data_IF_781925882083
#
_entry.id   IF_781925882083
#
_cell.length_a   1.000
_cell.length_b   1.000
_cell.length_c   1.000
_cell.angle_alpha   90.00
_cell.angle_beta   90.00
_cell.angle_gamma   90.00
#
_symmetry.space_group_name_H-M   'P 1'
#
loop_
_entity.id
_entity.type
_entity.pdbx_description
1 polymer ?
#
# COMPACT_ATOMS: atom_id res chain seq x y z
N UNK A 1 3.35 -7.20 -11.84
CA UNK A 1 2.01 -7.07 -11.29
C UNK A 1 2.31 -8.76 -10.99
N UNK A 2 2.35 -9.05 -9.39
CA UNK A 2 2.50 -10.68 -8.87
C UNK A 2 1.10 -10.66 -8.96
N UNK A 3 0.99 -11.62 -10.10
CA UNK A 3 -0.28 -12.38 -10.95
C UNK A 3 -0.03 -13.87 -10.44
N UNK A 4 -0.85 -14.20 -9.56
CA UNK A 4 -0.62 -15.46 -9.28
C UNK A 4 0.43 -15.86 -8.23
N UNK A 5 0.56 -15.39 -7.34
CA UNK A 5 1.91 -15.52 -6.70
C UNK A 5 3.17 -15.91 -7.64
N UNK A 6 3.35 -15.58 -8.61
CA UNK A 6 4.24 -15.70 -10.16
C UNK A 6 5.00 -14.38 -9.41
N UNK A 7 5.97 -13.99 -9.02
CA UNK A 7 6.95 -12.68 -9.14
C UNK A 7 7.60 -13.17 -10.72
N UNK A 8 7.56 -12.24 -11.98
CA UNK A 8 7.98 -12.55 -13.09
C UNK A 8 9.57 -12.24 -12.79
N UNK A 9 9.97 -11.44 -11.70
CA UNK A 9 11.24 -10.73 -11.23
C UNK A 9 12.33 -11.56 -10.27
N UNK A 10 11.13 -12.43 -9.90
CA UNK A 10 12.04 -12.98 -8.55
C UNK A 10 13.24 -13.64 -9.27
N UNK A 11 13.20 -14.54 -10.24
CA UNK A 11 14.21 -15.18 -10.91
C UNK A 11 15.58 -14.68 -11.33
N UNK A 12 14.73 -13.15 -11.77
CA UNK A 12 16.13 -12.44 -11.93
C UNK A 12 16.81 -11.35 -10.82
N UNK A 13 16.09 -11.49 -9.49
CA UNK A 13 16.27 -11.23 -8.37
C UNK A 13 17.28 -11.85 -8.13
N UNK A 14 16.86 -12.75 -8.06
CA UNK A 14 17.57 -13.93 -7.04
C UNK A 14 19.25 -14.54 -7.79
N UNK A 15 18.94 -14.16 -9.41
CA UNK A 15 20.41 -13.88 -9.95
C UNK A 15 20.92 -12.93 -9.62
N UNK A 16 20.53 -11.91 -9.60
CA UNK A 16 21.27 -10.62 -9.01
C UNK A 16 21.70 -10.49 -7.67
N UNK A 17 21.11 -11.00 -6.65
CA UNK A 17 21.60 -11.25 -5.13
C UNK A 17 22.29 -12.21 -5.36
N UNK A 18 22.63 -13.42 -6.03
CA UNK A 18 23.79 -14.50 -5.65
C UNK A 18 25.34 -13.89 -6.52
N UNK A 19 24.97 -13.20 -7.71
CA UNK A 19 25.88 -11.98 -8.25
C UNK A 19 26.91 -11.67 -7.37
N UNK A 20 26.09 -10.67 -6.58
CA UNK A 20 26.55 -9.74 -5.81
C UNK A 20 27.24 -9.96 -4.55
N UNK A 21 26.56 -11.16 -3.74
CA UNK A 21 27.11 -12.64 -2.97
C UNK A 21 28.37 -12.62 -3.56
N UNK A 22 28.16 -12.89 -4.59
CA UNK A 22 30.20 -13.10 -5.31
C UNK A 22 31.06 -12.74 -5.76
N UNK A 23 30.12 -11.51 -5.77
CA UNK A 23 31.49 -10.12 -6.33
C UNK A 23 32.13 -9.81 -4.43
N UNK A 24 31.31 -10.04 -3.53
CA UNK A 24 31.46 -9.63 -2.14
C UNK A 24 32.18 -10.51 -1.35
N UNK A 25 32.14 -11.74 -1.97
CA UNK A 25 33.05 -12.44 -1.19
C UNK A 25 34.41 -12.91 -2.16
N UNK A 26 34.11 -12.24 -3.08
CA UNK A 26 35.74 -12.08 -4.01
C UNK A 26 36.53 -11.08 -3.47
N UNK A 27 36.00 -9.56 -3.10
CA UNK A 27 36.49 -8.66 -2.62
C UNK A 27 36.63 -8.94 -1.24
N UNK A 28 36.60 -9.81 -0.32
CA UNK A 28 37.03 -9.96 1.09
C UNK A 28 35.48 -9.31 1.93
N UNK A 29 34.56 -9.34 1.40
CA UNK A 29 33.13 -7.91 1.99
C UNK A 29 32.91 -9.37 2.70
N UNK A 30 32.55 -9.20 3.88
CA UNK A 30 31.15 -10.62 4.85
C UNK A 30 30.20 -9.83 4.28
N UNK A 31 29.10 -11.07 4.72
CA UNK A 31 28.09 -11.23 4.54
C UNK A 31 27.16 -10.10 5.40
N UNK A 32 27.18 -9.95 6.59
CA UNK A 32 26.62 -8.99 7.18
C UNK A 32 26.73 -7.54 6.96
N UNK A 33 27.94 -7.43 5.74
CA UNK A 33 28.32 -5.71 5.18
C UNK A 33 27.53 -5.69 4.22
N UNK A 34 26.43 -6.96 3.46
CA UNK A 34 25.56 -7.10 2.51
C UNK A 34 24.24 -6.44 2.79
N UNK A 35 23.45 -5.73 2.64
CA UNK A 35 22.24 -4.90 2.75
C UNK A 35 21.76 -5.50 1.54
N UNK A 36 20.38 -5.23 1.38
CA UNK A 36 19.05 -5.10 0.66
C UNK A 36 18.16 -4.17 0.31
N UNK A 37 17.69 -3.64 -0.54
CA UNK A 37 16.91 -2.46 0.10
C UNK A 37 15.86 -2.96 -1.28
N UNK A 38 14.78 -2.44 -1.46
CA UNK A 38 13.64 -2.26 -2.34
C UNK A 38 12.29 -1.18 -1.91
N UNK A 39 11.73 -1.04 -2.87
CA UNK A 39 10.47 0.00 -2.60
C UNK A 39 9.42 -1.07 -3.15
N UNK A 40 7.99 -0.78 -3.15
CA UNK A 40 6.53 -1.24 -3.80
C UNK A 40 7.43 -3.24 -4.32
N UNK A 41 7.10 -2.95 -5.43
CA UNK A 41 6.83 -4.67 -6.02
C UNK A 41 9.16 -4.84 -5.60
N UNK A 42 9.49 -3.97 -5.52
CA UNK A 42 11.19 -4.64 -5.54
C UNK A 42 11.54 -4.43 -3.69
N UNK A 43 10.46 -3.86 -3.53
CA UNK A 43 10.28 -4.19 -1.79
C UNK A 43 10.08 -5.57 -1.49
N UNK A 44 9.48 -6.31 -1.94
CA UNK A 44 8.76 -7.58 -2.05
C UNK A 44 10.11 -8.53 -2.78
N UNK A 45 10.51 -7.98 -3.35
CA UNK A 45 11.56 -8.67 -3.99
C UNK A 45 13.05 -8.73 -3.00
N UNK A 46 13.31 -7.89 -2.45
CA UNK A 46 14.57 -7.65 -1.26
C UNK A 46 13.69 -8.51 -0.13
N UNK A 47 12.52 -8.56 0.65
CA UNK A 47 12.03 -9.37 1.64
C UNK A 47 12.37 -10.92 1.01
N UNK A 48 12.23 -11.20 -0.12
CA UNK A 48 12.29 -12.48 -0.25
C UNK A 48 13.51 -13.44 -0.55
N UNK A 49 14.21 -12.38 -0.89
CA UNK A 49 15.96 -12.50 -1.25
C UNK A 49 17.02 -12.53 0.34
N UNK A 50 16.13 -11.76 0.95
CA UNK A 50 16.80 -11.64 2.42
C UNK A 50 16.51 -12.64 3.10
N UNK A 51 15.06 -13.30 2.79
CA UNK A 51 15.06 -14.51 3.57
C UNK A 51 15.20 -15.97 3.09
N UNK A 52 15.83 -16.21 1.91
CA UNK A 52 16.49 -17.01 0.94
C UNK A 52 18.01 -16.83 1.29
N UNK A 53 18.66 -16.01 1.05
CA UNK A 53 20.37 -15.47 1.60
C UNK A 53 20.45 -14.94 3.02
N UNK A 54 19.73 -15.27 4.30
CA UNK A 54 19.87 -14.30 5.40
C UNK A 54 20.57 -13.40 5.38
N UNK A 55 19.76 -12.18 5.00
CA UNK A 55 20.70 -10.92 4.39
C UNK A 55 19.40 -9.85 5.72
N UNK A 56 20.55 -9.00 5.87
CA UNK A 56 19.66 -7.53 6.70
C UNK A 56 19.48 -6.55 5.79
N UNK A 57 18.06 -5.53 6.11
CA UNK A 57 17.44 -5.04 4.73
C UNK A 57 16.77 -4.11 5.62
N UNK A 58 15.83 -3.46 4.58
CA UNK A 58 14.56 -2.34 4.63
C UNK A 58 13.87 -1.98 3.48
N UNK A 59 12.68 -1.94 3.69
CA UNK A 59 11.84 -1.56 2.61
C UNK A 59 11.32 -0.44 2.47
N UNK A 60 10.70 0.20 1.45
CA UNK A 60 10.12 1.63 1.83
C UNK A 60 8.87 1.39 0.94
N UNK A 61 7.41 1.17 1.68
CA UNK A 61 6.27 0.83 0.99
C UNK A 61 5.67 -0.25 0.40
N UNK A 62 7.03 -1.47 0.64
CA UNK A 62 6.74 -2.65 0.18
C UNK A 62 5.91 -3.00 -0.37
N UNK A 63 5.26 -4.78 -1.02
CA UNK A 63 4.51 -5.21 -0.87
C UNK A 63 4.87 -6.27 -0.26
N UNK A 64 4.13 -6.55 0.87
CA UNK A 64 4.35 -7.52 1.69
C UNK A 64 4.93 -8.97 0.84
N UNK A 65 5.84 -10.08 1.74
CA UNK A 65 6.40 -11.17 0.73
C UNK A 65 6.32 -12.17 1.78
N UNK A 66 5.33 -12.54 2.98
CA UNK A 66 5.64 -13.19 4.27
C UNK A 66 4.79 -14.49 3.61
N UNK A 67 4.05 -14.72 2.52
CA UNK A 67 3.18 -15.23 1.83
C UNK A 67 3.73 -15.82 0.55
N UNK A 68 5.01 -15.35 0.63
CA UNK A 68 5.54 -15.72 -1.22
C UNK A 68 7.04 -16.30 -0.84
N UNK A 69 7.48 -16.71 0.30
CA UNK A 69 8.88 -17.10 0.18
C UNK A 69 8.68 -18.74 0.64
N UNK A 70 9.49 -19.39 0.14
CA UNK A 70 9.39 -20.88 0.34
C UNK A 70 10.03 -21.07 1.57
N UNK A 71 9.45 -21.54 2.44
CA UNK A 71 9.88 -22.15 3.75
C UNK A 71 10.48 -20.97 4.87
N UNK A 72 10.94 -21.19 5.60
CA UNK A 72 11.16 -20.04 7.00
C UNK A 72 12.68 -19.50 6.23
N UNK A 73 12.76 -18.28 6.67
CA UNK A 73 14.13 -17.28 6.58
C UNK A 73 15.04 -17.83 7.11
N UNK A 74 16.28 -17.59 6.14
CA UNK A 74 17.38 -18.36 6.70
C UNK A 74 18.00 -17.42 8.01
N UNK A 75 18.77 -18.05 8.87
CA UNK A 75 19.34 -17.05 9.79
C UNK A 75 20.19 -15.79 9.62
N UNK A 76 20.15 -14.98 10.30
CA UNK A 76 20.48 -13.58 9.23
C UNK A 76 19.54 -12.92 8.63
N UNK A 77 18.71 -13.15 8.63
CA UNK A 77 17.62 -12.41 7.77
C UNK A 77 16.82 -11.35 8.64
N UNK A 78 17.07 -10.09 8.37
CA UNK A 78 16.62 -8.84 9.40
C UNK A 78 16.35 -7.78 8.91
N UNK A 79 15.02 -7.59 8.62
CA UNK A 79 14.26 -6.71 7.41
C UNK A 79 13.25 -5.54 8.81
N UNK A 80 13.69 -4.02 8.03
CA UNK A 80 12.79 -3.16 8.63
C UNK A 80 12.06 -2.58 7.42
N UNK A 81 10.75 -2.16 8.13
CA UNK A 81 9.68 -2.37 6.88
C UNK A 81 9.17 -0.80 6.71
N UNK A 82 9.70 -0.01 6.29
CA UNK A 82 8.82 1.17 6.35
C UNK A 82 7.94 1.26 5.53
N UNK A 83 6.69 1.84 6.01
CA UNK A 83 5.42 2.46 5.17
C UNK A 83 4.37 3.39 5.71
N UNK A 84 4.39 4.17 4.60
CA UNK A 84 3.33 5.05 4.96
C UNK A 84 1.31 4.70 5.69
N UNK A 85 0.94 5.26 5.83
CA UNK A 85 -0.32 4.38 6.89
C UNK A 85 -1.22 4.74 5.60
N UNK A 86 -1.18 5.77 4.70
CA UNK A 86 -2.16 5.41 3.54
C UNK A 86 -1.83 4.98 2.25
N UNK A 87 -0.66 4.41 2.40
CA UNK A 87 -0.16 3.10 1.21
C UNK A 87 -1.01 2.12 1.30
N UNK A 88 -1.68 2.27 0.32
CA UNK A 88 -2.48 0.57 0.06
C UNK A 88 -1.61 -0.49 -0.34
N UNK A 89 -1.04 -0.25 -1.16
CA UNK A 89 0.24 -1.47 -2.06
C UNK A 89 0.89 -2.19 -0.44
N UNK A 90 1.40 -1.44 0.92
CA UNK A 90 1.98 -1.94 1.39
C UNK A 90 0.72 -2.25 3.03
N UNK A 91 -0.24 -2.28 2.50
CA UNK A 91 -1.36 -2.73 3.45
C UNK A 91 -1.68 -3.94 2.79
N UNK A 92 -1.68 -3.97 1.54
CA UNK A 92 -2.46 -5.32 1.19
C UNK A 92 -1.70 -6.69 1.16
N UNK A 93 -0.63 -6.86 1.46
CA UNK A 93 0.25 -7.99 1.83
C UNK A 93 0.92 -8.37 3.04
N UNK A 94 0.40 -9.18 4.46
CA UNK A 94 1.93 -9.14 5.61
C UNK A 94 3.38 -9.25 5.22
N UNK A 95 4.18 -9.09 5.93
CA UNK A 95 5.24 -8.41 5.97
C UNK A 95 6.69 -9.01 6.31
N UNK A 96 8.01 -9.67 5.71
CA UNK A 96 8.38 -10.20 6.74
C UNK A 96 9.72 -9.60 7.74
N UNK A 97 9.96 -9.65 8.85
CA UNK A 97 10.39 -8.68 9.80
C UNK A 97 9.74 -7.58 10.46
N UNK A 98 10.68 -6.41 10.98
CA UNK A 98 9.70 -5.49 11.75
C UNK A 98 8.99 -4.51 10.65
N UNK A 99 7.69 -4.15 11.31
CA UNK A 99 6.96 -2.96 10.51
C UNK A 99 7.00 -1.60 11.21
N UNK A 100 7.43 -0.65 10.81
CA UNK A 100 7.30 0.92 11.05
C UNK A 100 6.84 1.56 10.16
N UNK A 101 5.52 1.63 10.89
CA UNK A 101 4.27 2.83 10.09
C UNK A 101 4.50 3.99 10.73
N UNK A 102 4.11 4.66 9.69
CA UNK A 102 4.36 6.54 9.54
C UNK A 102 3.55 6.93 9.16
N UNK A 103 2.91 7.96 9.20
CA UNK A 103 1.94 8.79 9.25
C UNK A 103 1.76 10.28 9.20
N UNK A 104 1.71 10.79 7.50
CA UNK A 104 1.46 12.00 7.95
C UNK A 104 0.25 13.22 8.31
N UNK A 105 0.04 14.30 8.36
CA UNK A 105 -0.87 14.81 8.18
C UNK A 105 -1.97 14.38 7.47
N UNK A 106 -1.81 14.57 6.26
CA UNK A 106 -2.98 14.11 4.86
C UNK A 106 -3.12 12.71 5.13
N UNK A 107 -2.69 11.70 5.93
CA UNK A 107 -3.35 10.21 6.51
C UNK A 107 -4.47 10.75 7.02
N UNK A 108 -3.94 11.64 7.84
CA UNK A 108 -5.17 11.76 9.26
C UNK A 108 -6.41 12.65 8.54
N UNK A 109 -6.11 13.31 7.62
CA UNK A 109 -7.63 13.84 6.37
C UNK A 109 -8.18 13.34 5.76
N UNK A 110 -7.12 12.21 5.38
CA UNK A 110 -7.70 10.83 4.19
C UNK A 110 -8.51 9.71 4.95
N UNK A 111 -8.17 9.77 6.51
CA UNK A 111 -9.51 8.94 7.05
C UNK A 111 -10.38 9.29 7.48
N UNK A 112 -9.96 10.95 8.28
CA UNK A 112 -11.44 11.44 8.48
C UNK A 112 -12.43 11.48 7.01
N UNK A 113 -12.10 11.76 6.22
CA UNK A 113 -12.79 12.24 4.89
C UNK A 113 -13.22 10.43 4.75
N UNK A 114 -12.61 9.23 4.59
CA UNK A 114 -13.26 7.95 4.83
C UNK A 114 -13.89 7.53 6.06
N UNK A 115 -14.18 8.43 6.58
CA UNK A 115 -14.93 7.97 8.00
C UNK A 115 -14.27 7.58 8.96
N UNK A 116 -13.12 6.99 8.81
CA UNK A 116 -12.47 5.86 9.86
C UNK A 116 -12.46 7.01 11.52
N UNK A 117 -11.87 8.44 10.89
CA UNK A 117 -11.63 9.08 12.53
C UNK A 117 -12.79 10.37 12.53
N UNK A 118 -13.40 10.55 13.49
CA UNK A 118 -14.02 11.70 14.11
C UNK A 118 -15.23 11.58 13.06
N UNK A 119 -15.94 10.42 12.66
CA UNK A 119 -17.21 10.48 12.48
C UNK A 119 -18.46 10.63 13.02
N UNK A 120 -19.78 10.98 12.44
CA UNK A 120 -20.74 11.48 13.68
C UNK A 120 -21.66 10.25 13.58
N UNK A 121 -22.45 9.95 14.70
CA UNK A 121 -22.68 8.68 15.00
C UNK A 121 -24.00 8.07 13.82
N UNK A 122 -24.44 8.76 12.93
CA UNK A 122 -25.30 8.52 12.23
C UNK A 122 -24.57 8.39 10.79
N UNK A 123 -23.58 9.22 10.71
CA UNK A 123 -22.63 8.45 9.57
C UNK A 123 -22.78 7.28 9.01
N UNK A 124 -22.27 7.12 7.61
CA UNK A 124 -22.56 5.85 6.77
C UNK A 124 -20.85 5.28 7.11
N UNK A 125 -21.01 3.92 6.88
CA UNK A 125 -19.96 2.91 7.76
C UNK A 125 -18.48 3.48 6.86
N UNK A 126 -17.55 3.49 7.37
CA UNK A 126 -16.10 3.77 6.59
C UNK A 126 -16.09 3.45 5.48
N UNK A 127 -15.44 4.04 4.38
CA UNK A 127 -14.81 3.97 2.95
C UNK A 127 -13.33 4.01 2.79
N UNK A 128 -12.47 2.57 2.92
CA UNK A 128 -11.35 2.73 2.10
C UNK A 128 -10.84 2.96 0.97
N UNK A 129 -11.76 3.26 -0.02
CA UNK A 129 -11.77 3.75 -1.16
C UNK A 129 -11.80 5.44 -1.19
N UNK A 130 -12.35 6.22 -0.24
CA UNK A 130 -12.40 7.33 -0.09
C UNK A 130 -10.92 7.99 0.85
N UNK A 131 -10.58 7.02 2.16
CA UNK A 131 -9.72 7.15 2.79
C UNK A 131 -7.81 6.91 2.04
N UNK A 132 -8.32 5.91 0.74
CA UNK A 132 -6.34 5.58 0.33
C UNK A 132 -5.99 6.65 -0.29
N UNK A 133 -4.59 6.92 -0.20
CA UNK A 133 -3.74 7.48 -0.77
C UNK A 133 -2.92 6.76 -1.43
N UNK A 134 -3.09 6.96 -3.06
CA UNK A 134 -2.26 6.52 -3.73
C UNK A 134 -0.90 7.19 -4.01
N UNK A 135 -0.59 8.47 -3.61
CA UNK A 135 0.61 9.26 -3.93
C UNK A 135 1.57 8.47 -2.45
N UNK A 136 0.43 8.08 -1.36
CA UNK A 136 1.71 7.94 -0.28
C UNK A 136 2.50 6.63 -0.56
N UNK A 137 2.27 5.46 -2.29
CA UNK A 137 2.73 4.75 -2.61
C UNK A 137 3.65 5.28 -3.57
N UNK A 138 3.91 6.60 -3.44
CA UNK A 138 5.44 7.44 -4.52
C UNK A 138 7.00 7.16 -3.56
N UNK A 139 7.99 6.22 -3.67
CA UNK A 139 8.86 5.89 -3.57
C UNK A 139 9.68 7.44 -3.60
N UNK A 140 9.57 8.31 -4.64
CA UNK A 140 9.92 9.30 -4.61
C UNK A 140 9.38 10.33 -3.97
N UNK A 141 8.21 10.77 -3.56
CA UNK A 141 7.30 11.48 -2.52
C UNK A 141 8.08 11.37 -1.09
N UNK A 142 8.09 10.56 -0.50
CA UNK A 142 8.20 9.72 0.60
C UNK A 142 9.84 9.26 1.22
N UNK A 143 10.52 8.53 0.50
CA UNK A 143 11.45 8.03 1.15
C UNK A 143 12.56 8.84 0.15
N UNK A 144 12.66 9.54 -0.83
CA UNK A 144 13.82 9.66 -1.69
C UNK A 144 14.71 11.37 -1.09
N UNK A 145 15.82 11.51 -0.90
CA UNK A 145 16.86 12.06 0.15
C UNK A 145 16.57 13.50 -0.83
N UNK A 146 15.95 13.79 -1.71
CA UNK A 146 15.78 15.38 -2.57
C UNK A 146 14.20 15.76 -1.96
N UNK A 147 13.15 14.39 -1.62
CA UNK A 147 11.95 14.81 -1.37
C UNK A 147 11.78 16.16 -0.74
N UNK A 148 10.75 17.23 -0.55
CA UNK A 148 10.41 18.05 0.37
C UNK A 148 9.89 17.20 1.59
N UNK A 149 9.18 15.67 1.00
CA UNK A 149 8.37 15.63 1.86
C UNK A 149 9.22 13.88 2.71
N UNK A 150 10.41 13.87 2.65
CA UNK A 150 11.30 12.91 3.25
C UNK A 150 11.08 12.54 4.60
N UNK A 151 10.35 11.30 4.58
CA UNK A 151 9.93 11.55 6.12
C UNK A 151 10.95 10.42 7.12
N UNK A 152 12.19 10.23 6.15
CA UNK A 152 13.16 9.37 6.79
C UNK A 152 14.17 10.79 7.23
N UNK A 153 13.72 11.91 7.24
CA UNK A 153 14.69 12.94 7.87
C UNK A 153 14.26 12.77 9.39
N UNK A 154 15.08 13.05 10.45
CA UNK A 154 14.73 12.80 11.79
C UNK A 154 13.52 13.19 12.48
N UNK A 155 13.76 14.72 12.43
CA UNK A 155 12.34 15.27 12.89
C UNK A 155 11.23 15.21 12.08
N UNK A 156 11.14 14.79 11.18
CA UNK A 156 9.61 14.15 10.36
C UNK A 156 9.54 12.72 10.17
N UNK A 157 10.55 11.79 10.88
CA UNK A 157 10.31 10.59 11.06
C UNK A 157 9.52 10.52 12.49
N UNK A 158 10.29 11.13 13.61
CA UNK A 158 9.72 11.04 14.60
C UNK A 158 8.37 11.60 14.69
N UNK A 159 8.04 12.62 14.02
CA UNK A 159 6.42 13.43 14.19
C UNK A 159 5.59 12.46 13.37
N UNK A 160 6.31 11.48 12.36
CA UNK A 160 5.46 10.60 11.70
C UNK A 160 4.92 9.26 12.61
N UNK A 161 6.24 8.75 13.25
CA UNK A 161 5.53 7.75 13.95
C UNK A 161 5.11 8.15 15.08
N UNK A 162 4.97 9.10 16.07
CA UNK A 162 4.16 9.70 16.96
C UNK A 162 2.71 10.17 16.60
N UNK A 163 2.69 10.42 15.15
CA UNK A 163 0.88 10.53 14.94
C UNK A 163 0.53 9.14 14.56
N UNK A 164 0.91 7.85 13.96
CA UNK A 164 1.08 6.79 13.34
C UNK A 164 0.67 6.22 15.03
N UNK A 165 1.37 6.67 16.25
CA UNK A 165 1.09 6.00 17.46
C UNK A 165 -0.58 6.37 18.01
N UNK A 166 -0.48 7.82 17.75
CA UNK A 166 -2.15 8.56 18.29
C UNK A 166 -2.89 7.73 17.50
N UNK A 167 -2.73 7.24 16.48
CA UNK A 167 -4.02 6.94 15.67
C UNK A 167 -4.27 5.57 15.05
N UNK A 168 -3.12 5.08 16.17
CA UNK A 168 -2.76 3.12 15.73
C UNK A 168 -4.60 2.48 15.59
N UNK A 169 -4.87 2.43 16.33
CA UNK A 169 -6.13 1.72 16.02
C UNK A 169 -6.80 1.54 14.92
N UNK A 170 -7.11 3.16 14.23
CA UNK A 170 -7.80 3.74 13.30
C UNK A 170 -6.71 3.06 12.12
N UNK A 171 -6.00 3.36 12.11
CA UNK A 171 -4.69 3.25 10.52
C UNK A 171 -5.03 1.36 10.60
N UNK A 172 -4.96 0.90 12.02
CA UNK A 172 -4.77 -0.66 11.74
C UNK A 172 -6.12 -1.17 11.00
N UNK A 173 -7.40 -0.47 11.54
CA UNK A 173 -8.84 -0.93 11.02
C UNK A 173 -8.87 -0.13 9.55
N UNK A 174 -8.45 0.82 9.11
CA UNK A 174 -8.07 1.45 7.69
C UNK A 174 -7.38 0.05 6.50
N UNK A 175 -6.00 -0.57 7.54
CA UNK A 175 -5.05 -1.00 6.70
C UNK A 175 -5.99 -2.68 6.08
N UNK A 176 -6.67 -3.20 7.67
CA UNK A 176 -7.47 -4.17 7.15
C UNK A 176 -8.99 -4.18 6.29
N UNK A 177 -9.21 -3.30 6.36
CA UNK A 177 -10.38 -3.19 5.62
C UNK A 177 -10.08 -2.96 3.73
N UNK A 178 -8.43 -2.29 3.96
CA UNK A 178 -8.11 -2.50 2.83
C UNK A 178 -7.54 -4.21 2.21
N UNK A 179 -7.43 -4.45 2.91
CA UNK A 179 -6.72 -6.04 2.51
C UNK A 179 -7.77 -6.76 2.70
N UNK A 180 -9.24 -6.41 3.00
CA UNK A 180 -10.42 -7.19 2.89
C UNK A 180 -11.03 -6.84 1.58
N UNK A 181 -11.26 -5.94 0.95
CA UNK A 181 -11.47 -5.43 -0.03
C UNK A 181 -10.67 -6.04 -1.47
N UNK A 182 -9.20 -5.90 -1.09
CA UNK A 182 -8.35 -6.49 -2.06
C UNK A 182 -8.49 -7.90 -2.63
N UNK A 183 -9.01 -8.76 -1.38
CA UNK A 183 -9.31 -10.34 -1.55
C UNK A 183 -10.11 -10.57 -1.68
N UNK A 184 -11.32 -9.75 -1.33
CA UNK A 184 -13.07 -10.06 -2.29
C UNK A 184 -12.65 -9.62 -3.94
N UNK A 185 -11.56 -8.30 -4.17
CA UNK A 185 -11.37 -8.37 -5.75
C UNK A 185 -10.87 -9.54 -6.54
N UNK A 186 -9.85 -9.88 -6.22
CA UNK A 186 -9.52 -10.68 -6.13
C UNK A 186 -9.93 -12.25 -6.78
N UNK A 187 -11.00 -12.68 -5.77
CA UNK A 187 -12.10 -13.67 -5.61
C UNK A 187 -12.87 -13.73 -6.66
N UNK A 188 -12.99 -12.44 -7.03
CA UNK A 188 -14.05 -11.64 -7.80
C UNK A 188 -13.16 -11.65 -9.77
N UNK A 189 -12.06 -11.34 -9.64
CA UNK A 189 -11.09 -11.92 -10.82
C UNK A 189 -11.03 -13.10 -10.97
N UNK A 190 -10.56 -13.84 -9.85
CA UNK A 190 -10.65 -15.25 -10.30
C UNK A 190 -11.98 -16.03 -10.77
N UNK A 191 -12.66 -15.35 -10.60
CA UNK A 191 -14.29 -16.29 -10.81
C UNK A 191 -14.83 -15.99 -12.25
N UNK A 192 -14.42 -14.21 -12.67
CA UNK A 192 -14.17 -14.15 -14.15
C UNK A 192 -13.56 -15.12 -15.20
N UNK A 193 -12.38 -15.48 -14.66
CA UNK A 193 -11.04 -16.20 -14.86
C UNK A 193 -11.72 -17.61 -15.47
N UNK A 194 -12.50 -18.35 -14.26
CA UNK A 194 -12.67 -19.53 -14.52
C UNK A 194 -13.68 -19.91 -14.80
N UNK A 195 -14.87 -18.64 -14.68
CA UNK A 195 -16.40 -18.93 -15.54
C UNK A 195 -16.58 -18.09 -16.28
N UNK A 196 -17.30 -18.34 -17.18
CA UNK A 196 -17.86 -17.71 -18.42
C UNK A 196 -19.02 -16.52 -17.93
N UNK A 197 -18.97 -16.02 -16.90
CA UNK A 197 -20.17 -15.26 -16.02
C UNK A 197 -19.13 -14.19 -15.30
N UNK A 198 -20.09 -12.91 -14.77
CA UNK A 198 -19.41 -11.59 -14.67
C UNK A 198 -19.27 -11.25 -12.78
N UNK A 199 -17.95 -11.98 -12.71
CA UNK A 199 -17.24 -11.77 -10.98
C UNK A 199 -18.30 -10.97 -10.45
N UNK A 200 -18.58 -10.78 -9.28
CA UNK A 200 -19.60 -10.72 -8.30
C UNK A 200 -19.00 -10.05 -7.24
N UNK A 201 -18.83 -8.71 -7.39
CA UNK A 201 -18.01 -7.73 -6.07
C UNK A 201 -18.65 -8.26 -4.73
N UNK A 202 -17.92 -8.39 -3.63
CA UNK A 202 -19.29 -8.45 -2.25
C UNK A 202 -19.58 -7.19 -2.23
N UNK A 203 -20.71 -6.98 -1.48
CA UNK A 203 -21.74 -5.85 -1.23
C UNK A 203 -21.29 -4.84 -0.67
N UNK A 204 -19.92 -4.99 0.31
CA UNK A 204 -19.85 -3.86 0.81
C UNK A 204 -18.42 -3.17 0.03
N UNK A 205 -17.33 -4.05 -0.83
CA UNK A 205 -16.45 -3.30 -2.09
C UNK A 205 -17.39 -2.41 -3.05
N UNK A 206 -19.18 -3.39 -3.40
CA UNK A 206 -19.61 -2.60 -4.76
C UNK A 206 -20.38 -1.39 -3.79
N UNK A 207 -20.94 -0.96 -2.44
CA UNK A 207 -21.25 -0.28 -1.63
C UNK A 207 -20.11 1.15 -1.74
N UNK A 208 -19.05 0.91 -1.54
CA UNK A 208 -17.97 1.85 -1.40
C UNK A 208 -17.74 2.27 -2.95
N UNK A 209 -17.59 1.65 -4.24
CA UNK A 209 -17.23 2.03 -4.98
C UNK A 209 -18.38 2.96 -5.77
N UNK A 210 -19.62 2.36 -5.50
CA UNK A 210 -21.01 3.39 -5.48
C UNK A 210 -20.56 4.66 -4.73
N UNK A 211 -20.37 4.62 -3.59
CA UNK A 211 -20.33 5.83 -3.11
C UNK A 211 -19.39 7.11 -3.47
N UNK A 212 -18.14 6.34 -3.97
CA UNK A 212 -16.46 6.99 -4.94
C UNK A 212 -17.95 7.98 -6.46
N UNK A 213 -18.27 6.75 -7.00
CA UNK A 213 -19.02 7.17 -8.24
C UNK A 213 -19.76 8.02 -8.15
N UNK A 214 -20.89 8.07 -7.28
CA UNK A 214 -21.83 9.07 -6.93
C UNK A 214 -20.91 10.42 -6.50
N UNK A 215 -20.22 10.44 -5.85
CA UNK A 215 -19.44 11.78 -5.48
C UNK A 215 -18.18 12.34 -6.52
N UNK A 216 -17.89 11.06 -7.72
CA UNK A 216 -16.84 11.89 -9.17
C UNK A 216 -18.26 12.69 -10.10
N UNK A 217 -19.62 12.00 -10.04
CA UNK A 217 -20.42 12.42 -10.98
C UNK A 217 -21.66 13.46 -9.96
N UNK A 218 -21.75 13.72 -8.66
CA UNK A 218 -22.07 14.96 -8.14
C UNK A 218 -21.77 16.15 -8.32
N UNK A 219 -20.57 16.69 -9.14
CA UNK A 219 -20.28 17.93 -9.73
C UNK A 219 -20.68 17.94 -11.40
N UNK A 220 -20.80 16.99 -12.00
CA UNK A 220 -21.47 17.34 -13.21
C UNK A 220 -22.83 17.06 -13.25
N UNK A 221 -23.65 16.63 -12.64
CA UNK A 221 -24.79 16.81 -12.33
C UNK A 221 -25.41 18.03 -11.92
N UNK A 222 -24.63 18.52 -10.99
CA UNK A 222 -25.05 20.33 -10.45
C UNK A 222 -24.80 20.52 -11.35
N UNK A 223 -23.57 21.08 -12.53
CA UNK A 223 -23.65 21.55 -13.79
C UNK A 223 -24.42 21.33 -15.02
N UNK A 224 -25.05 20.44 -14.91
CA UNK A 224 -26.06 20.30 -15.70
C UNK A 224 -27.38 20.41 -15.55
N UNK A 225 -27.55 20.64 -14.04
CA UNK A 225 -28.95 20.98 -13.22
C UNK A 225 -28.79 22.62 -13.84
N UNK A 226 -27.74 23.24 -13.51
CA UNK A 226 -27.37 24.96 -13.42
C UNK A 226 -27.75 25.07 -14.95
N UNK A 227 -27.30 24.68 -15.72
CA UNK A 227 -27.06 24.59 -17.43
C UNK A 227 -28.53 24.71 -17.66
N UNK A 228 -29.29 23.73 -17.05
CA UNK A 228 -30.65 23.34 -17.73
C UNK A 228 -31.80 24.44 -17.01
N UNK A 229 -31.45 24.58 -15.66
CA UNK A 229 -31.91 26.17 -14.78
C UNK A 229 -31.64 27.12 -15.45
N UNK A 230 -30.70 27.70 -16.16
CA UNK A 230 -30.34 28.72 -16.98
C UNK A 230 -30.99 28.47 -18.49
N UNK A 231 -31.53 27.56 -19.22
CA UNK A 231 -32.60 27.51 -20.33
C UNK A 231 -34.08 27.51 -19.88
N UNK A 232 -34.33 26.98 -18.60
CA UNK A 232 -36.08 27.39 -18.15
C UNK A 232 -36.21 28.65 -18.11
N UNK A 233 -35.19 29.54 -17.45
CA UNK A 233 -35.64 31.15 -17.39
C UNK A 233 -35.24 31.66 -18.80
N UNK A 234 -35.60 31.82 -19.94
CA UNK A 234 -35.63 32.61 -21.31
C UNK A 234 -37.07 31.95 -21.34
N UNK A 235 -37.65 31.96 -20.86
CA UNK A 235 -39.14 31.63 -22.01
C UNK A 235 -40.37 33.15 -20.98
N UNK A 236 -40.31 33.90 -22.11
CA UNK A 236 -41.03 35.08 -21.97
C UNK A 236 -40.69 36.56 -21.33
#
# INVERSE_FOLDING_TARGET
MVRDAVNPQKAAADAFTAQMLAKAAKQGIPKNHITVAGHSLGGALAQIEAAKYGLSGSTYNAYGASDLIDGPPQPGCHLTNYRMAGDVVSAASPHLGEVVSLASQDDIHSLRAGRYLDAPACAPPPNALLAMRLDDHGGQQHFHSKSPDNVLQPQRFQQAAQRYAQHQAVIERFGRDVSAARADLALSLRQMHTHSGPGTLSPQVRRQVNEVLALQAAPFIGDALERNAVVQGAEH
#
